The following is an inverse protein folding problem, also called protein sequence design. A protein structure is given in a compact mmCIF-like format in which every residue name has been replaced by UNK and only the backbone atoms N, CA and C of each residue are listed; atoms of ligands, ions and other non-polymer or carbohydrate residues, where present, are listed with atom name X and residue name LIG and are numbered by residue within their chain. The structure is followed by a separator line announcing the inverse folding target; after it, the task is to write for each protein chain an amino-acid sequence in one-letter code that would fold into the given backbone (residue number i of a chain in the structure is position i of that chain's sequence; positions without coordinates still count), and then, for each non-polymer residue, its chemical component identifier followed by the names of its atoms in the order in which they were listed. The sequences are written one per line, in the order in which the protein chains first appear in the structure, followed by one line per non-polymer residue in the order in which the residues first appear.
data_IF_691066499442
#
_entry.id   IF_691066499442
#
_cell.length_a   1.000
_cell.length_b   1.000
_cell.length_c   1.000
_cell.angle_alpha   90.00
_cell.angle_beta   90.00
_cell.angle_gamma   90.00
#
_symmetry.space_group_name_H-M   'P 1'
#
loop_
_entity.id
_entity.type
_entity.pdbx_description
1 polymer ?
#
# COMPACT_ATOMS: atom_id res chain seq x y z
N UNK A 1 9.59 -20.85 45.71
CA UNK A 1 8.51 -19.89 46.26
C UNK A 1 8.74 -19.32 44.60
N UNK A 2 8.39 -19.18 43.65
CA UNK A 2 8.44 -18.09 42.69
C UNK A 2 7.61 -16.82 43.06
N UNK A 3 8.76 -15.68 43.28
CA UNK A 3 8.59 -14.63 43.66
C UNK A 3 7.60 -14.18 42.38
N UNK A 4 5.85 -14.07 42.33
CA UNK A 4 5.56 -13.26 41.48
C UNK A 4 5.88 -11.88 41.13
N UNK A 5 6.23 -11.19 40.21
CA UNK A 5 6.42 -10.24 39.70
C UNK A 5 5.74 -8.56 40.35
N UNK A 6 4.16 -9.12 40.17
CA UNK A 6 3.38 -8.78 40.78
C UNK A 6 3.06 -8.09 42.05
N UNK A 7 3.77 -9.13 42.88
CA UNK A 7 3.57 -8.65 44.39
C UNK A 7 4.94 -8.03 45.23
N UNK A 8 6.00 -8.10 43.34
CA UNK A 8 7.02 -6.97 43.67
C UNK A 8 6.54 -5.47 43.35
N UNK A 9 5.85 -5.01 42.50
CA UNK A 9 5.34 -4.28 42.39
C UNK A 9 4.04 -3.72 43.11
N UNK A 10 3.71 -4.50 43.98
CA UNK A 10 2.48 -3.65 45.17
C UNK A 10 3.37 -3.41 45.96
N UNK A 11 4.41 -3.91 46.31
CA UNK A 11 5.37 -3.52 47.16
C UNK A 11 5.98 -2.37 47.41
N UNK A 12 6.71 -1.48 46.06
CA UNK A 12 7.09 -0.71 46.08
C UNK A 12 5.97 0.65 45.05
N UNK A 13 4.65 0.60 45.84
CA UNK A 13 4.16 1.59 45.87
C UNK A 13 3.71 1.66 44.61
N UNK A 14 3.65 0.78 43.09
CA UNK A 14 3.08 1.08 41.99
C UNK A 14 3.93 1.32 41.06
N UNK A 15 3.96 2.47 39.70
CA UNK A 15 4.59 2.80 38.96
C UNK A 15 4.24 4.31 39.19
N UNK A 16 5.15 5.18 39.56
CA UNK A 16 4.99 6.98 39.64
C UNK A 16 4.36 7.13 38.35
N UNK A 17 3.95 8.57 38.69
CA UNK A 17 3.24 9.47 37.77
C UNK A 17 4.50 9.84 36.78
N UNK A 18 5.32 9.90 36.91
CA UNK A 18 6.54 10.07 35.93
C UNK A 18 7.05 8.59 35.32
N UNK A 19 6.63 7.54 35.51
CA UNK A 19 6.78 6.49 35.05
C UNK A 19 5.32 6.09 33.72
N UNK A 20 4.42 6.54 34.26
CA UNK A 20 2.88 6.33 33.63
C UNK A 20 3.38 7.34 32.44
N UNK A 21 3.87 8.37 32.94
CA UNK A 21 3.45 9.27 31.78
C UNK A 21 4.44 8.89 30.46
N UNK A 22 5.83 8.56 30.80
CA UNK A 22 6.63 7.98 30.15
C UNK A 22 6.14 6.64 29.12
N UNK A 23 5.02 5.86 29.99
CA UNK A 23 4.68 4.52 29.47
C UNK A 23 3.66 5.11 28.07
N UNK A 24 3.20 6.11 28.98
CA UNK A 24 1.90 6.73 27.71
C UNK A 24 2.88 6.65 26.50
N UNK A 25 3.52 7.29 26.53
CA UNK A 25 4.81 8.10 25.11
C UNK A 25 5.51 7.46 24.67
N UNK A 26 5.34 6.60 25.43
CA UNK A 26 6.02 5.20 24.03
C UNK A 26 5.07 4.35 23.86
N UNK A 27 3.63 4.49 24.73
CA UNK A 27 2.80 3.67 23.30
C UNK A 27 2.15 4.55 22.39
N UNK A 28 2.21 6.13 22.22
CA UNK A 28 1.61 6.66 21.64
C UNK A 28 3.10 6.30 20.14
N UNK A 29 3.90 6.17 20.35
CA UNK A 29 5.20 6.02 19.35
C UNK A 29 5.05 4.82 18.81
N UNK A 30 4.42 3.86 19.27
CA UNK A 30 4.42 2.38 19.08
C UNK A 30 3.45 2.15 18.24
N UNK A 31 2.33 3.20 18.72
CA UNK A 31 0.93 3.22 17.81
C UNK A 31 1.50 3.92 16.45
N UNK A 32 1.85 4.84 16.32
CA UNK A 32 2.60 5.09 14.64
C UNK A 32 3.46 4.44 13.90
N UNK A 33 3.91 3.98 14.44
CA UNK A 33 4.83 2.72 14.09
C UNK A 33 4.59 1.39 13.63
N UNK A 34 3.07 1.10 14.08
CA UNK A 34 1.81 -0.23 13.10
C UNK A 34 1.40 0.82 12.26
N UNK A 35 0.89 1.81 11.95
CA UNK A 35 -0.03 2.75 11.26
C UNK A 35 1.01 2.69 10.18
N UNK A 36 2.76 2.70 10.84
CA UNK A 36 3.67 3.03 9.15
C UNK A 36 3.78 2.11 8.40
N UNK A 37 3.94 0.90 8.81
CA UNK A 37 4.08 -0.36 8.43
C UNK A 37 2.79 -1.04 7.71
N UNK A 38 1.79 -0.60 7.58
CA UNK A 38 0.64 -0.82 6.76
C UNK A 38 0.86 0.03 5.26
N UNK A 39 1.31 1.02 5.27
CA UNK A 39 1.41 1.62 4.34
C UNK A 39 2.10 1.56 2.99
N UNK A 40 3.36 0.17 3.11
CA UNK A 40 4.25 -0.39 2.01
C UNK A 40 2.88 -1.00 1.33
N UNK A 41 2.04 -1.87 1.92
CA UNK A 41 1.20 -3.08 1.35
C UNK A 41 0.41 -2.11 0.15
N UNK A 42 -0.22 -0.92 1.06
CA UNK A 42 -0.96 -0.59 -0.56
C UNK A 42 -0.16 0.08 -1.42
N UNK A 43 1.02 0.99 -1.06
CA UNK A 43 2.04 1.25 -2.16
C UNK A 43 2.86 0.44 -2.99
N UNK A 44 3.03 -0.58 -2.79
CA UNK A 44 3.65 -1.66 -3.29
C UNK A 44 2.38 -3.00 -4.02
N UNK A 45 1.41 -2.66 -4.05
CA UNK A 45 0.32 -3.66 -4.71
C UNK A 45 0.67 -3.15 -6.12
N UNK A 46 1.16 -4.27 -6.75
CA UNK A 46 1.12 -4.41 -8.20
C UNK A 46 -0.45 -4.37 -9.07
N UNK A 47 -0.95 -3.08 -9.32
CA UNK A 47 -1.95 -3.04 -10.49
C UNK A 47 -1.85 -3.80 -11.56
N UNK A 48 -2.49 -4.63 -12.04
CA UNK A 48 -2.29 -4.68 -13.41
C UNK A 48 -2.98 -2.93 -14.46
N UNK A 49 -1.25 -2.98 -15.07
CA UNK A 49 -1.51 -1.46 -16.16
C UNK A 49 -1.19 -2.13 -17.75
N UNK A 50 -1.84 -1.40 -18.14
CA UNK A 50 -1.54 -1.82 -20.07
C UNK A 50 -1.25 -0.34 -20.38
N UNK A 51 -0.97 -0.11 -21.56
CA UNK A 51 -0.96 0.86 -22.55
C UNK A 51 -1.96 1.46 -23.34
N UNK A 52 -2.11 2.52 -23.21
CA UNK A 52 -3.54 3.27 -24.06
C UNK A 52 -2.94 3.12 -25.36
N UNK A 53 -3.77 2.73 -26.12
CA UNK A 53 -3.78 2.57 -27.39
C UNK A 53 -4.89 3.71 -28.30
N UNK A 54 -3.77 4.68 -29.30
CA UNK A 54 -5.11 5.89 -29.45
C UNK A 54 -5.50 5.61 -30.63
N UNK A 55 -6.45 5.97 -30.69
CA UNK A 55 -7.81 5.51 -31.57
C UNK A 55 -8.75 4.16 -31.16
N UNK A 56 -8.85 4.18 -30.24
CA UNK A 56 -9.86 2.91 -29.45
C UNK A 56 -10.25 3.76 -28.04
N UNK A 57 -11.28 4.43 -27.81
CA UNK A 57 -12.13 4.85 -27.03
C UNK A 57 -12.88 4.13 -26.26
N UNK A 58 -13.22 3.00 -26.63
CA UNK A 58 -13.98 1.97 -26.37
C UNK A 58 -13.61 0.66 -25.96
N UNK A 59 -12.81 0.21 -25.47
CA UNK A 59 -12.01 -1.27 -25.07
C UNK A 59 -12.33 -1.19 -23.81
N UNK A 60 -12.94 -2.40 -23.47
CA UNK A 60 -12.95 -3.05 -22.09
C UNK A 60 -11.28 -3.92 -22.05
N UNK A 61 -10.92 -3.60 -20.29
CA UNK A 61 -9.74 -4.15 -20.01
C UNK A 61 -9.41 -5.60 -20.73
N UNK A 62 -10.03 -6.61 -21.35
CA UNK A 62 -10.06 -7.56 -21.56
C UNK A 62 -10.02 -7.90 -22.92
N UNK A 63 -10.59 -7.49 -24.00
CA UNK A 63 -10.96 -7.31 -25.19
C UNK A 63 -9.62 -6.94 -26.44
N UNK A 64 -8.63 -6.79 -25.65
CA UNK A 64 -7.17 -6.47 -26.66
C UNK A 64 -6.65 -7.58 -27.17
N UNK A 65 -6.08 -7.64 -28.80
CA UNK A 65 -5.51 -8.65 -29.47
C UNK A 65 -3.95 -8.16 -29.27
N UNK A 66 -3.77 -6.78 -28.75
CA UNK A 66 -2.02 -6.45 -28.62
C UNK A 66 -1.41 -7.17 -27.63
N UNK A 67 -0.18 -6.97 -28.24
CA UNK A 67 1.10 -7.36 -27.17
C UNK A 67 1.89 -6.19 -26.33
N UNK A 68 1.74 -6.19 -25.03
CA UNK A 68 2.03 -5.17 -24.65
C UNK A 68 3.48 -5.32 -23.72
N UNK A 69 4.36 -4.71 -23.28
CA UNK A 69 5.68 -4.51 -22.76
C UNK A 69 4.99 -3.80 -21.58
N UNK A 70 4.95 -4.48 -20.54
CA UNK A 70 4.84 -3.68 -19.36
C UNK A 70 6.11 -2.76 -18.28
N UNK A 71 7.12 -3.19 -18.69
CA UNK A 71 8.60 -2.62 -18.23
C UNK A 71 8.32 -1.49 -19.39
N UNK A 72 8.30 -1.20 -20.34
CA UNK A 72 8.26 -0.23 -21.12
C UNK A 72 6.83 0.09 -21.68
N UNK A 73 6.62 1.17 -21.51
CA UNK A 73 5.03 2.40 -22.49
C UNK A 73 4.80 1.79 -23.71
N UNK A 74 4.86 0.55 -24.04
CA UNK A 74 5.00 0.26 -25.96
C UNK A 74 4.49 -1.17 -25.65
N UNK A 75 3.73 -0.82 -27.47
CA UNK A 75 2.30 -1.91 -27.32
C UNK A 75 3.05 -2.62 -28.96
N UNK A 76 2.73 -3.71 -29.13
CA UNK A 76 3.38 -4.09 -30.51
C UNK A 76 1.96 -4.77 -31.51
N UNK A 77 1.62 -3.87 -32.34
CA UNK A 77 0.06 -4.46 -33.41
C UNK A 77 0.90 -5.03 -34.80
N UNK A 78 0.68 -6.11 -35.30
CA UNK A 78 1.02 -6.46 -36.52
C UNK A 78 2.38 -6.58 -36.74
N UNK A 79 3.55 -6.83 -35.90
CA UNK A 79 4.59 -7.34 -35.45
C UNK A 79 5.57 -5.50 -35.15
N UNK A 80 4.76 -4.43 -35.41
CA UNK A 80 4.97 -2.59 -35.27
C UNK A 80 5.19 -2.68 -33.76
N UNK A 81 6.01 -1.70 -32.99
CA UNK A 81 6.23 -1.49 -31.85
C UNK A 81 5.86 -0.18 -31.58
N UNK A 82 4.75 0.53 -31.05
CA UNK A 82 4.81 1.77 -30.68
C UNK A 82 4.68 1.74 -29.18
N UNK A 83 5.06 3.37 -28.80
CA UNK A 83 4.99 3.89 -27.77
C UNK A 83 3.51 4.62 -27.18
N UNK A 84 2.86 4.51 -26.12
CA UNK A 84 1.75 5.36 -25.75
C UNK A 84 2.40 6.26 -24.63
N UNK A 85 1.37 7.17 -24.71
CA UNK A 85 1.63 8.77 -24.13
C UNK A 85 1.07 8.44 -22.77
N UNK A 86 -0.17 7.01 -22.79
CA UNK A 86 -0.58 7.29 -21.34
C UNK A 86 -0.55 5.51 -20.60
N UNK A 87 -0.60 5.16 -19.33
CA UNK A 87 -1.07 3.92 -18.70
C UNK A 87 -2.83 4.38 -18.61
N UNK A 88 -3.32 2.79 -18.47
CA UNK A 88 -4.57 2.95 -18.19
C UNK A 88 -4.75 1.20 -17.22
N UNK A 89 -5.47 1.59 -16.60
CA UNK A 89 -4.98 0.37 -14.72
C UNK A 89 -6.33 -0.15 -14.42
N UNK A 90 -6.30 -1.44 -14.54
CA UNK A 90 -7.23 -2.16 -14.23
C UNK A 90 -8.29 -1.88 -12.95
N UNK A 91 -9.91 -1.30 -12.88
CA UNK A 91 -10.38 -0.78 -11.37
C UNK A 91 -11.84 -1.90 -11.03
N UNK A 92 -11.32 -3.07 -11.41
CA UNK A 92 -12.33 -3.93 -11.36
C UNK A 92 -12.45 -4.66 -9.79
N UNK A 93 -10.86 -3.82 -8.93
CA UNK A 93 -10.67 -4.09 -7.69
C UNK A 93 -11.04 -2.48 -6.91
N UNK A 94 -10.59 -1.90 -7.17
CA UNK A 94 -10.34 -0.34 -6.99
C UNK A 94 -11.16 0.64 -8.00
N UNK A 95 -12.21 0.94 -7.56
CA UNK A 95 -13.01 1.75 -8.57
C UNK A 95 -12.45 3.37 -8.33
N UNK A 96 -11.98 3.82 -7.29
CA UNK A 96 -11.33 5.08 -7.20
C UNK A 96 -10.03 4.93 -6.26
N UNK A 97 -9.27 5.64 -6.78
CA UNK A 97 -7.51 5.96 -5.93
C UNK A 97 -7.99 7.33 -5.42
N UNK A 98 -6.40 7.52 -4.56
CA UNK A 98 -6.92 9.29 -3.59
C UNK A 98 -6.21 10.11 -4.84
N UNK A 99 -5.66 9.51 -5.75
CA UNK A 99 -4.40 10.63 -6.76
C UNK A 99 -5.86 10.88 -8.52
N UNK A 100 -7.27 10.38 -7.97
CA UNK A 100 -8.05 10.64 -9.34
C UNK A 100 -9.01 11.87 -8.90
N UNK A 101 -8.41 12.74 -7.94
CA UNK A 101 -9.61 13.80 -7.65
C UNK A 101 -8.70 15.35 -8.77
#
# INVERSE_FOLDING_TARGET
MAVHYEDIIKKINGFGIYQKRVLIFVAITQITNAFTSLIPNFILGEHRHKCKVPGFNNQTFDDDDATYNLTKCTYSLNSTTYSCNSWVYDQSVYTDTFISS
#
